data_IF_483134718908
#
_entry.id   IF_483134718908
#
_cell.length_a   1.000
_cell.length_b   1.000
_cell.length_c   1.000
_cell.angle_alpha   90.00
_cell.angle_beta   90.00
_cell.angle_gamma   90.00
#
_symmetry.space_group_name_H-M   'P 1'
#
loop_
_entity.id
_entity.type
_entity.pdbx_description
1 polymer ?
#
# COMPACT_ATOMS: atom_id res chain seq x y z
N UNK A 1 -11.54 3.52 5.62
CA UNK A 1 -10.33 2.34 5.29
C UNK A 1 -9.09 2.45 5.90
N UNK A 2 -8.64 3.92 5.64
CA UNK A 2 -7.04 4.15 6.34
C UNK A 2 -6.89 4.00 7.50
N UNK A 3 -8.15 4.62 8.49
CA UNK A 3 -7.65 4.12 10.17
C UNK A 3 -7.57 2.55 10.10
N UNK A 4 -7.89 1.51 9.47
CA UNK A 4 -7.94 0.41 9.91
C UNK A 4 -6.63 -0.13 9.31
N UNK A 5 -5.93 0.43 8.35
CA UNK A 5 -4.62 0.02 8.12
C UNK A 5 -3.10 1.23 8.68
N UNK A 6 -3.80 2.09 9.91
CA UNK A 6 -2.98 2.37 10.61
C UNK A 6 -2.79 1.91 11.92
N UNK A 7 -4.26 0.96 12.14
CA UNK A 7 -3.90 -0.11 13.16
C UNK A 7 -3.41 -0.75 13.37
N UNK A 8 -2.99 -1.17 12.26
CA UNK A 8 -2.21 -2.89 12.05
C UNK A 8 -0.45 -2.47 11.93
N UNK A 9 -0.58 -1.09 11.70
CA UNK A 9 0.95 -0.82 11.58
C UNK A 9 1.36 0.05 13.29
N UNK A 10 0.48 0.53 13.59
CA UNK A 10 0.86 1.67 15.22
C UNK A 10 -0.39 1.47 15.98
N UNK A 11 -1.45 0.63 16.17
CA UNK A 11 -2.05 0.57 17.35
C UNK A 11 -1.69 0.14 18.75
N UNK A 12 -1.75 1.19 19.80
CA UNK A 12 -0.96 1.06 20.85
C UNK A 12 -1.37 -0.32 21.68
N UNK A 13 0.22 -0.46 22.25
CA UNK A 13 -0.07 -1.89 22.80
C UNK A 13 -0.25 -1.51 24.54
N UNK A 14 -0.52 -1.76 25.22
CA UNK A 14 -1.09 -2.08 26.37
C UNK A 14 -2.42 -1.51 26.73
N UNK A 15 -3.45 -0.68 25.82
CA UNK A 15 -4.22 0.22 26.36
C UNK A 15 -5.90 -0.34 26.45
N UNK A 16 -5.64 -1.58 26.99
CA UNK A 16 -7.48 -2.16 27.15
C UNK A 16 -7.98 -2.09 25.55
N UNK A 17 -8.02 -1.46 24.85
CA UNK A 17 -8.43 -1.18 23.76
C UNK A 17 -8.23 -2.22 22.46
N UNK A 18 -9.55 -2.78 22.00
CA UNK A 18 -8.99 -3.29 20.31
C UNK A 18 -7.11 -4.26 20.35
N UNK A 19 -6.56 -4.64 19.55
CA UNK A 19 -5.14 -4.79 19.28
C UNK A 19 -4.21 -4.14 18.93
N UNK A 20 -2.95 -4.65 18.80
CA UNK A 20 -1.07 -3.71 18.81
C UNK A 20 -1.22 -4.02 17.38
N UNK A 21 -0.57 -2.49 17.28
CA UNK A 21 -0.03 -2.51 15.56
C UNK A 21 1.67 -3.53 15.72
N UNK A 22 1.95 -3.82 14.26
CA UNK A 22 3.91 -4.62 14.34
C UNK A 22 4.86 -3.47 14.67
N UNK A 23 4.41 -2.55 14.88
CA UNK A 23 5.15 -1.05 14.88
C UNK A 23 4.53 -0.36 15.99
N UNK A 24 4.34 -0.98 17.17
CA UNK A 24 3.07 -0.19 17.89
C UNK A 24 3.89 0.93 18.95
N UNK A 25 5.33 1.00 18.75
CA UNK A 25 5.90 2.24 19.36
C UNK A 25 6.53 3.29 17.58
N UNK A 26 6.02 2.99 16.48
CA UNK A 26 6.20 4.15 15.67
C UNK A 26 4.91 5.60 15.91
N UNK A 27 5.65 6.42 14.81
CA UNK A 27 4.24 7.54 15.16
C UNK A 27 3.61 6.75 13.85
N UNK A 28 2.56 7.09 13.78
CA UNK A 28 1.31 6.85 12.41
C UNK A 28 1.20 8.58 11.80
N UNK A 29 0.39 8.24 11.02
CA UNK A 29 -0.59 9.57 9.83
C UNK A 29 -0.97 9.09 9.24
N UNK A 30 -1.78 10.21 8.38
CA UNK A 30 -2.45 9.60 7.25
C UNK A 30 -2.67 10.99 6.48
N UNK A 31 -2.38 10.97 4.96
CA UNK A 31 -3.05 11.67 4.15
C UNK A 31 -4.71 11.07 3.74
N UNK A 32 -5.51 12.12 3.37
CA UNK A 32 -6.29 11.89 3.09
C UNK A 32 -6.79 12.51 1.50
N UNK A 33 -6.48 11.50 0.36
CA UNK A 33 -6.40 11.70 -0.94
C UNK A 33 -7.27 10.79 -1.58
N UNK A 34 -8.36 9.77 -1.04
CA UNK A 34 -9.03 9.03 -2.06
C UNK A 34 -10.48 9.22 -1.73
N UNK A 35 -10.97 10.65 -1.08
CA UNK A 35 -12.53 11.06 -0.82
C UNK A 35 -12.45 12.02 -1.71
N UNK A 36 -12.65 11.81 -2.90
CA UNK A 36 -12.97 12.40 -3.82
C UNK A 36 -12.21 12.41 -5.30
N UNK A 37 -12.29 13.44 -6.41
CA UNK A 37 -11.50 12.72 -7.79
C UNK A 37 -9.60 12.73 -7.73
N UNK A 38 -9.56 11.92 -7.48
CA UNK A 38 -8.11 11.83 -7.50
C UNK A 38 -7.18 11.66 -8.96
N UNK A 39 -6.38 13.31 -9.17
CA UNK A 39 -5.84 13.66 -10.18
C UNK A 39 -4.07 13.08 -9.84
N UNK A 40 -3.30 13.56 -11.25
CA UNK A 40 -2.13 13.48 -10.73
C UNK A 40 -1.34 13.99 -9.77
N UNK A 41 -1.76 15.35 -9.80
CA UNK A 41 -1.61 16.67 -9.15
C UNK A 41 -1.58 16.13 -7.28
N UNK A 42 -2.98 15.29 -7.37
CA UNK A 42 -2.64 14.86 -5.74
C UNK A 42 -2.42 13.32 -5.47
N UNK A 43 -1.97 12.85 -6.42
CA UNK A 43 -1.38 11.53 -6.03
C UNK A 43 0.31 12.03 -5.64
N UNK A 44 0.57 12.92 -6.55
CA UNK A 44 1.84 13.21 -6.40
C UNK A 44 2.21 14.13 -5.29
N UNK A 45 1.15 14.79 -4.62
CA UNK A 45 1.36 15.55 -3.85
C UNK A 45 1.42 15.10 -2.53
N UNK A 46 0.70 13.99 -2.66
CA UNK A 46 0.56 13.01 -1.71
C UNK A 46 1.60 11.86 -1.15
N UNK A 47 2.18 11.86 -2.14
CA UNK A 47 3.80 11.01 -2.51
C UNK A 47 5.16 11.65 -1.79
N UNK A 48 4.50 13.06 -2.14
CA UNK A 48 5.88 13.87 -2.03
C UNK A 48 5.66 14.89 -0.62
N UNK A 49 4.75 14.43 0.50
CA UNK A 49 4.39 15.16 1.72
C UNK A 49 5.23 14.53 2.34
N UNK A 50 5.95 15.87 2.95
CA UNK A 50 6.89 15.75 3.95
C UNK A 50 8.22 14.37 4.32
N UNK A 51 8.45 14.41 2.74
CA UNK A 51 9.65 13.06 2.71
C UNK A 51 11.19 13.40 3.62
N UNK A 52 11.36 14.37 4.17
CA UNK A 52 12.26 14.49 5.08
C UNK A 52 11.97 13.70 6.46
N UNK A 53 10.74 13.70 6.96
CA UNK A 53 9.80 13.29 8.15
C UNK A 53 9.48 12.14 8.07
N UNK A 54 8.82 11.97 6.82
CA UNK A 54 8.28 10.67 6.95
C UNK A 54 9.20 9.30 6.06
N UNK A 55 9.14 7.98 6.93
CA UNK A 55 10.15 7.03 6.64
C UNK A 55 9.56 6.29 5.30
N UNK A 56 8.22 5.59 6.03
CA UNK A 56 7.60 4.68 4.78
C UNK A 56 6.03 5.01 4.52
N UNK A 57 6.27 4.85 3.23
CA UNK A 57 4.70 5.50 2.95
C UNK A 57 4.05 3.86 2.07
N UNK A 58 2.85 3.92 2.61
CA UNK A 58 2.34 2.40 2.46
C UNK A 58 0.86 2.77 1.64
N UNK A 59 0.66 2.35 0.55
CA UNK A 59 -0.49 2.54 -0.28
C UNK A 59 -1.08 0.90 -1.08
N UNK A 60 -1.84 1.04 -1.69
CA UNK A 60 -2.52 0.21 -2.21
C UNK A 60 -3.82 0.51 -3.51
N UNK A 61 -3.28 2.05 -4.03
CA UNK A 61 -5.09 2.40 -4.71
C UNK A 61 -3.91 2.53 -6.20
N UNK A 62 -4.48 2.51 -7.42
CA UNK A 62 -3.86 2.12 -8.76
C UNK A 62 -5.15 2.31 -10.03
N UNK A 63 -5.02 1.95 -10.77
CA UNK A 63 -5.52 1.35 -11.82
C UNK A 63 -7.08 0.76 -11.53
N UNK A 64 -8.23 0.54 -11.85
CA UNK A 64 -9.40 -0.63 -11.60
C UNK A 64 -9.05 -2.28 -11.57
N UNK A 65 -9.10 -2.75 -10.50
CA UNK A 65 -8.63 -4.19 -11.09
C UNK A 65 -9.62 -5.40 -11.20
N UNK A 66 -10.27 -4.64 -12.56
CA UNK A 66 -11.40 -5.11 -13.20
C UNK A 66 -10.91 -6.18 -14.40
N UNK A 67 -9.38 -6.48 -14.47
CA UNK A 67 -9.00 -7.69 -15.59
C UNK A 67 -8.72 -7.06 -16.93
N UNK A 68 -8.77 -5.58 -16.80
CA UNK A 68 -8.44 -4.77 -18.77
C UNK A 68 -8.08 -3.62 -18.53
N UNK A 69 -8.05 -3.03 -17.22
CA UNK A 69 -7.48 -1.69 -17.22
C UNK A 69 -5.88 -1.55 -17.37
N UNK A 70 -4.97 -1.09 -18.31
CA UNK A 70 -3.65 -0.70 -18.01
C UNK A 70 -3.71 0.42 -18.02
N UNK A 71 -2.54 0.92 -16.73
CA UNK A 71 -2.59 2.48 -16.56
C UNK A 71 -1.73 2.64 -15.25
N UNK A 72 -1.28 3.73 -14.78
CA UNK A 72 0.02 3.77 -13.82
C UNK A 72 -0.32 5.28 -13.42
N UNK A 73 1.02 5.88 -12.74
CA UNK A 73 1.23 6.85 -12.63
C UNK A 73 1.66 7.66 -13.71
N UNK A 74 0.65 9.12 -13.42
CA UNK A 74 0.73 10.18 -14.53
C UNK A 74 2.34 10.97 -13.98
N UNK A 75 2.73 11.78 -15.00
CA UNK A 75 3.99 12.75 -14.76
C UNK A 75 4.60 12.64 -13.68
N UNK A 76 3.26 13.60 -12.91
CA UNK A 76 3.72 14.86 -11.73
C UNK A 76 4.32 13.38 -10.48
N UNK A 77 3.06 12.45 -10.52
CA UNK A 77 2.87 11.01 -9.28
C UNK A 77 4.50 10.42 -9.90
N UNK A 78 4.82 9.91 -10.80
CA UNK A 78 6.64 9.68 -11.82
C UNK A 78 7.67 10.33 -10.78
N UNK A 79 7.41 11.77 -11.38
CA UNK A 79 8.39 12.51 -10.74
C UNK A 79 7.96 12.50 -8.97
N UNK A 80 6.92 12.38 -8.11
CA UNK A 80 7.31 12.32 -6.80
C UNK A 80 8.00 11.05 -6.50
N UNK A 81 7.67 10.17 -7.02
CA UNK A 81 8.37 8.51 -6.96
C UNK A 81 9.99 8.97 -6.83
N UNK A 82 10.43 9.24 -8.32
CA UNK A 82 11.78 9.96 -8.45
C UNK A 82 12.29 10.52 -7.27
N UNK A 83 11.27 11.97 -7.03
CA UNK A 83 12.53 12.61 -6.12
C UNK A 83 12.76 11.52 -4.62
N UNK A 84 11.16 10.53 -4.31
CA UNK A 84 11.04 10.29 -2.95
C UNK A 84 11.81 9.11 -2.88
N UNK A 85 12.54 8.22 -4.04
CA UNK A 85 13.47 7.69 -3.59
C UNK A 85 14.84 8.35 -4.34
N UNK A 86 15.28 9.14 -4.71
CA UNK A 86 16.14 9.95 -4.51
C UNK A 86 17.38 10.93 -3.30
N UNK A 87 15.96 11.68 -2.84
CA UNK A 87 15.90 12.20 -1.89
C UNK A 87 15.10 12.46 -0.33
N UNK A 88 14.41 11.91 -0.68
CA UNK A 88 13.78 11.43 0.71
C UNK A 88 14.61 10.70 2.00
N UNK A 89 14.18 10.87 3.09
CA UNK A 89 14.72 10.20 4.08
C UNK A 89 16.10 11.14 4.41
N UNK A 90 16.61 11.74 4.06
CA UNK A 90 17.91 12.75 4.31
C UNK A 90 18.59 12.06 3.04
N UNK A 91 18.33 11.69 2.09
CA UNK A 91 19.47 11.27 0.92
C UNK A 91 18.86 9.44 0.83
N UNK A 92 18.08 8.86 1.99
CA UNK A 92 18.20 7.32 1.99
C UNK A 92 17.61 6.96 0.89
N UNK A 93 16.59 7.67 0.62
CA UNK A 93 14.94 7.27 -0.54
C UNK A 93 13.98 6.80 0.76
N UNK A 94 12.79 7.84 0.55
CA UNK A 94 11.90 7.07 0.61
C UNK A 94 11.44 5.69 0.70
N UNK A 95 10.69 5.07 1.44
CA UNK A 95 9.96 3.61 1.26
C UNK A 95 8.56 3.37 0.88
N UNK A 96 8.56 3.09 -0.21
CA UNK A 96 6.88 2.94 -0.94
C UNK A 96 6.68 1.62 -0.52
N UNK A 97 5.62 1.22 0.12
CA UNK A 97 4.98 0.03 0.20
C UNK A 97 3.48 0.12 -0.87
N UNK A 98 3.79 -0.91 -1.64
CA UNK A 98 2.73 -1.38 -2.16
C UNK A 98 1.51 -2.50 -1.91
N UNK A 99 0.31 -2.11 -1.89
CA UNK A 99 -0.54 -3.78 -2.23
C UNK A 99 -0.57 -4.07 -3.52
N UNK A 100 -0.37 -5.48 -4.31
CA UNK A 100 -0.66 -5.80 -5.44
C UNK A 100 -1.91 -5.97 -6.05
N UNK A 101 -2.85 -5.31 -5.71
CA UNK A 101 -4.27 -5.17 -6.24
C UNK A 101 -4.95 -6.47 -5.84
N UNK A 102 -6.43 -6.55 -6.22
CA UNK A 102 -7.74 -7.33 -5.51
C UNK A 102 -8.52 -7.80 -6.61
N UNK A 103 -7.87 -7.79 -8.35
CA UNK A 103 -8.74 -8.40 -9.47
C UNK A 103 -8.71 -9.74 -9.87
N UNK A 104 -7.88 -10.84 -8.84
CA UNK A 104 -7.85 -12.11 -8.89
C UNK A 104 -8.85 -12.76 -9.74
N UNK A 105 -10.03 -12.99 -9.22
CA UNK A 105 -11.59 -13.11 -9.14
C UNK A 105 -11.75 -12.70 -10.82
N UNK A 106 -11.15 -11.74 -11.33
CA UNK A 106 -11.51 -10.78 -12.54
C UNK A 106 -10.58 -11.40 -13.53
N UNK A 107 -9.95 -11.93 -13.49
CA UNK A 107 -8.62 -13.01 -13.84
C UNK A 107 -7.46 -11.73 -14.23
N UNK A 108 -6.93 -10.47 -13.74
CA UNK A 108 -6.37 -9.28 -13.51
C UNK A 108 -4.99 -9.86 -13.45
N UNK A 109 -3.95 -8.86 -13.85
CA UNK A 109 -2.32 -9.43 -13.66
C UNK A 109 -1.78 -8.10 -13.10
N UNK A 110 -1.27 -8.00 -12.07
CA UNK A 110 -0.88 -6.85 -11.48
C UNK A 110 0.52 -6.25 -12.28
N UNK A 111 0.91 -6.43 -13.10
CA UNK A 111 1.61 -6.49 -14.31
C UNK A 111 0.93 -4.81 -15.06
N UNK A 112 -0.72 -5.10 -15.05
CA UNK A 112 -1.00 -3.80 -15.88
C UNK A 112 -1.06 -2.48 -14.76
N UNK A 113 -0.42 -2.69 -13.47
CA UNK A 113 -0.64 -1.49 -12.47
C UNK A 113 0.77 -0.87 -12.56
N UNK A 114 0.39 0.30 -13.05
CA UNK A 114 1.95 0.88 -13.45
C UNK A 114 2.30 1.55 -11.35
N UNK A 115 1.64 1.48 -11.01
CA UNK A 115 2.11 2.03 -9.00
C UNK A 115 2.82 0.35 -8.61
N UNK A 116 2.07 -1.01 -8.96
CA UNK A 116 2.89 -1.82 -8.19
C UNK A 116 3.96 -2.50 -8.92
N UNK A 117 4.21 -2.74 -10.58
CA UNK A 117 4.91 -2.29 -11.45
C UNK A 117 6.63 -1.47 -11.11
N UNK A 118 6.47 -0.26 -10.71
CA UNK A 118 7.53 0.30 -10.37
C UNK A 118 8.63 0.25 -9.18
N UNK A 119 9.61 0.09 -10.10
CA UNK A 119 11.25 -0.25 -9.43
C UNK A 119 11.30 0.38 -7.90
N UNK A 120 10.40 1.62 -8.00
CA UNK A 120 10.23 2.62 -6.67
C UNK A 120 9.17 2.23 -5.70
N UNK A 121 8.81 1.09 -5.91
CA UNK A 121 7.45 0.58 -4.87
C UNK A 121 8.25 -1.08 -4.18
N UNK A 122 7.71 -1.27 -2.84
CA UNK A 122 7.92 -2.62 -2.45
C UNK A 122 6.14 -2.84 -2.78
N UNK A 123 6.14 -3.57 -3.51
CA UNK A 123 4.85 -4.55 -3.93
C UNK A 123 4.83 -5.77 -2.63
N UNK A 124 3.80 -6.03 -2.33
CA UNK A 124 3.17 -6.88 -1.48
C UNK A 124 1.93 -7.53 -1.89
N UNK A 125 2.08 -8.56 -1.59
CA UNK A 125 1.20 -9.57 -1.95
C UNK A 125 0.05 -10.49 -0.53
N UNK A 126 -0.92 -10.99 -1.14
CA UNK A 126 -1.57 -12.14 0.11
C UNK A 126 -1.63 -13.30 0.31
N UNK A 127 -1.47 -13.70 1.35
CA UNK A 127 -1.99 -15.25 1.86
C UNK A 127 -2.78 -15.27 2.51
N UNK A 128 -3.03 -16.34 2.51
CA UNK A 128 -4.49 -16.25 3.17
C UNK A 128 -3.56 -17.79 4.83
N UNK A 129 -4.73 -17.77 5.83
CA UNK A 129 -4.08 -18.30 7.17
C UNK A 129 -3.34 -19.63 6.64
N UNK A 130 -3.69 -20.41 5.74
CA UNK A 130 -3.88 -21.85 5.53
C UNK A 130 -2.44 -21.96 4.46
N UNK A 131 -1.51 -20.48 4.10
CA UNK A 131 -0.86 -20.53 3.36
C UNK A 131 -1.27 -20.66 2.21
N UNK A 132 -2.35 -20.11 1.33
CA UNK A 132 -2.91 -19.85 0.64
C UNK A 132 -3.13 -18.91 -0.33
N UNK A 133 -3.01 -18.83 -2.09
CA UNK A 133 -3.54 -18.05 -2.38
C UNK A 133 -4.46 -17.37 -2.32
N UNK A 134 -5.09 -16.29 -2.02
CA UNK A 134 -6.80 -15.29 -1.63
C UNK A 134 -7.37 -15.40 -3.56
N UNK A 135 -8.85 -15.47 -3.64
CA UNK A 135 -9.42 -14.99 -4.57
C UNK A 135 -9.32 -14.44 -5.06
N UNK A 136 -8.70 -12.61 -4.45
CA UNK A 136 -8.41 -11.52 -5.37
C UNK A 136 -6.98 -11.41 -5.38
N UNK A 137 -6.09 -12.50 -4.76
CA UNK A 137 -4.57 -12.01 -5.37
C UNK A 137 -4.28 -11.87 -7.38
N UNK A 138 -4.28 -10.76 -7.55
CA UNK A 138 -3.33 -11.09 -8.95
C UNK A 138 -1.77 -11.25 -8.60
N UNK A 139 -1.13 -12.34 -10.39
CA UNK A 139 -0.14 -12.47 -9.95
C UNK A 139 0.94 -12.02 -10.87
N UNK A 140 1.86 -11.16 -11.03
CA UNK A 140 2.85 -10.88 -11.35
C UNK A 140 4.35 -10.77 -11.38
N UNK A 141 5.31 -10.75 -11.38
CA UNK A 141 7.03 -10.70 -11.43
C UNK A 141 7.34 -10.06 -10.81
N UNK A 142 6.57 -8.77 -10.50
CA UNK A 142 6.78 -7.43 -10.32
C UNK A 142 6.44 -7.28 -8.59
N UNK A 143 5.73 -8.20 -7.88
CA UNK A 143 5.12 -8.58 -6.51
C UNK A 143 6.56 -9.03 -5.58
N UNK A 144 7.05 -8.63 -4.50
CA UNK A 144 8.77 -8.87 -3.54
C UNK A 144 8.06 -9.25 -2.79
N UNK A 145 7.51 -9.92 -2.40
CA UNK A 145 6.92 -10.55 -1.07
C UNK A 145 5.32 -10.50 -0.46
N UNK A 146 5.02 -11.80 0.35
CA UNK A 146 3.97 -11.76 0.77
C UNK A 146 3.54 -11.52 2.45
N UNK A 147 2.18 -10.98 2.58
CA UNK A 147 1.85 -11.29 4.18
C UNK A 147 0.65 -11.61 4.36
N UNK A 148 -0.01 -11.49 5.78
CA UNK A 148 -1.16 -12.49 5.64
C UNK A 148 -2.28 -11.75 5.45
N UNK A 149 -3.35 -11.76 4.85
CA UNK A 149 -4.71 -11.26 4.72
C UNK A 149 -5.40 -12.05 4.59
N UNK A 150 -6.99 -11.47 4.33
CA UNK A 150 -8.61 -12.16 4.36
C UNK A 150 -8.36 -13.06 3.30
N UNK A 151 -9.51 -14.05 3.78
CA UNK A 151 -9.73 -15.45 2.93
C UNK A 151 -11.23 -15.69 3.13
N UNK A 152 -11.78 -16.58 2.58
CA UNK A 152 -13.22 -16.81 2.69
C UNK A 152 -13.93 -16.74 3.47
N UNK A 153 -15.28 -16.09 3.82
CA UNK A 153 -15.76 -15.05 4.92
C UNK A 153 -16.08 -16.25 6.16
N UNK A 154 -15.83 -17.83 6.19
CA UNK A 154 -15.59 -18.60 7.11
C UNK A 154 -14.21 -18.51 8.16
N UNK A 155 -13.38 -17.63 7.92
CA UNK A 155 -11.91 -17.66 8.28
C UNK A 155 -11.80 -15.95 9.52
N UNK A 156 -10.86 -16.17 9.93
CA UNK A 156 -10.69 -15.07 10.58
C UNK A 156 -10.55 -14.07 10.00
N UNK A 157 -10.63 -12.90 9.63
CA UNK A 157 -10.37 -11.64 9.55
C UNK A 157 -9.52 -11.17 10.16
N UNK A 158 -8.36 -11.38 8.92
CA UNK A 158 -7.09 -10.64 8.57
C UNK A 158 -6.86 -9.66 7.85
N UNK A 159 -6.43 -8.59 8.71
CA UNK A 159 -6.12 -7.27 7.88
C UNK A 159 -4.78 -7.22 7.67
N UNK A 160 -4.02 -6.82 6.62
CA UNK A 160 -2.60 -6.57 6.63
C UNK A 160 -2.48 -5.74 5.53
N UNK A 161 -1.61 -4.80 5.41
CA UNK A 161 -0.87 -3.43 4.69
C UNK A 161 -1.74 -3.96 3.32
N UNK A 162 -3.49 -3.46 3.15
CA UNK A 162 -4.07 -3.33 1.95
C UNK A 162 -5.11 -2.26 2.22
N UNK A 163 -4.88 -1.07 2.64
CA UNK A 163 -5.09 0.14 1.61
C UNK A 163 -4.90 1.59 2.71
N UNK A 164 -4.24 2.31 1.72
CA UNK A 164 -3.94 3.86 2.35
C UNK A 164 -2.59 3.88 3.12
N UNK A 165 -1.77 5.19 2.32
CA UNK A 165 -0.41 6.06 2.81
C UNK A 165 -0.59 6.12 4.34
N UNK A 166 0.14 4.83 4.95
CA UNK A 166 0.37 5.09 6.39
C UNK A 166 1.75 5.59 7.02
N UNK A 167 1.74 6.57 7.35
CA UNK A 167 3.09 7.38 8.04
C UNK A 167 3.53 6.54 8.61
N UNK A 168 5.03 5.99 9.09
CA UNK A 168 5.25 5.25 9.88
C UNK A 168 7.17 6.59 10.16
N UNK A 169 6.67 6.70 11.53
CA UNK A 169 7.39 7.99 12.00
C UNK A 169 8.56 7.49 13.32
#
# INVERSE_FOLDING_TARGET
HGTRCAGEVASIAGNVYCGVGVAFHAKIGGVRMLDGPVSDSVEAASLSLNRHHIDIYSASWGPEDDGRTFDGPGPLAREAFYRGVKAGRDGKGSIFVWASGNGGSRQDSCSADGYTTSVYTLSVSSATIDNRSPWYLEECPSTIATTYSSANMNQPAIVSIISFIAFIL
#
